data_IF_669383249913
#
_entry.id   IF_669383249913
#
_cell.length_a   1.000
_cell.length_b   1.000
_cell.length_c   1.000
_cell.angle_alpha   90.00
_cell.angle_beta   90.00
_cell.angle_gamma   90.00
#
_symmetry.space_group_name_H-M   'P 1'
#
loop_
_entity.id
_entity.type
_entity.pdbx_description
1 polymer ?
#
# COMPACT_ATOMS: atom_id res chain seq x y z
N UNK A 1 -9.77 17.43 -26.40
CA UNK A 1 -10.41 16.30 -26.65
C UNK A 1 -9.93 15.14 -26.44
N UNK A 2 -9.26 14.64 -25.10
CA UNK A 2 -8.90 13.95 -24.89
C UNK A 2 -9.40 12.11 -25.09
N UNK A 3 -8.51 11.43 -26.09
CA UNK A 3 -9.38 10.27 -26.75
C UNK A 3 -10.11 9.80 -25.98
N UNK A 4 -11.58 9.88 -26.17
CA UNK A 4 -12.26 9.03 -25.56
C UNK A 4 -12.92 7.94 -26.40
N UNK A 5 -12.86 6.43 -26.21
CA UNK A 5 -12.88 5.38 -27.12
C UNK A 5 -12.02 4.57 -27.17
N UNK A 6 -11.06 4.05 -26.87
CA UNK A 6 -10.44 2.78 -27.11
C UNK A 6 -10.55 2.01 -25.91
N UNK A 7 -10.96 1.35 -24.89
CA UNK A 7 -10.87 -0.10 -24.51
C UNK A 7 -12.00 -1.06 -24.37
N UNK A 8 -12.25 -2.22 -24.13
CA UNK A 8 -12.97 -2.97 -24.69
C UNK A 8 -13.66 -3.48 -23.67
N UNK A 9 -15.07 -4.05 -23.58
CA UNK A 9 -15.94 -5.00 -22.90
C UNK A 9 -15.62 -6.04 -22.01
N UNK A 10 -15.39 -6.44 -20.99
CA UNK A 10 -15.15 -7.85 -20.40
C UNK A 10 -16.38 -8.18 -19.58
N UNK A 11 -16.86 -9.25 -20.41
CA UNK A 11 -17.99 -10.71 -19.45
C UNK A 11 -17.94 -10.76 -19.04
N UNK A 12 -18.62 -10.93 -17.36
CA UNK A 12 -18.54 -12.08 -16.27
C UNK A 12 -19.28 -13.40 -16.49
N UNK A 13 -18.43 -14.45 -16.37
CA UNK A 13 -19.28 -15.88 -15.91
C UNK A 13 -19.08 -16.43 -14.77
N UNK A 14 -20.10 -16.97 -14.07
CA UNK A 14 -20.17 -17.77 -12.76
C UNK A 14 -19.42 -18.90 -12.85
N UNK A 15 -19.31 -19.14 -11.67
CA UNK A 15 -18.82 -20.52 -11.00
C UNK A 15 -19.32 -21.27 -10.85
N UNK A 16 -19.05 -22.65 -9.80
CA UNK A 16 -19.27 -23.60 -9.63
C UNK A 16 -18.77 -24.42 -8.07
N UNK A 17 -19.34 -24.34 -7.08
CA UNK A 17 -19.20 -25.33 -5.97
C UNK A 17 -18.65 -26.66 -6.02
N UNK A 18 -17.79 -27.28 -5.85
CA UNK A 18 -18.03 -28.61 -5.11
C UNK A 18 -18.02 -29.26 -3.42
N UNK A 19 -18.61 -29.73 -3.84
CA UNK A 19 -19.43 -30.11 -1.94
C UNK A 19 -18.54 -31.88 -1.84
N UNK A 20 -18.11 -32.03 -0.05
CA UNK A 20 -18.14 -33.27 0.69
C UNK A 20 -18.31 -34.10 0.21
N UNK A 21 -17.26 -34.67 0.98
CA UNK A 21 -17.60 -35.78 1.97
C UNK A 21 -16.72 -37.07 2.53
N UNK A 22 -16.97 -36.89 4.02
CA UNK A 22 -16.19 -37.78 4.74
C UNK A 22 -15.83 -39.28 4.37
N UNK A 23 -15.43 -40.00 5.16
CA UNK A 23 -15.61 -41.38 5.46
C UNK A 23 -14.64 -41.66 7.11
N UNK A 24 -15.00 -42.13 8.16
CA UNK A 24 -14.47 -42.27 9.07
C UNK A 24 -14.19 -44.09 9.41
N UNK A 25 -13.09 -44.48 9.81
CA UNK A 25 -13.05 -45.56 10.89
C UNK A 25 -12.84 -44.96 11.89
N UNK A 26 -13.32 -46.38 13.14
CA UNK A 26 -12.70 -46.28 14.95
C UNK A 26 -11.57 -47.48 14.84
N UNK A 27 -11.17 -47.31 16.26
CA UNK A 27 -11.36 -48.20 17.36
C UNK A 27 -10.01 -48.14 18.27
N UNK A 28 -10.23 -48.40 19.63
CA UNK A 28 -9.31 -48.80 20.70
C UNK A 28 -8.03 -48.46 21.28
N UNK A 29 -7.46 -48.59 21.67
CA UNK A 29 -8.28 -48.75 23.52
C UNK A 29 -6.90 -49.18 24.27
N UNK A 30 -6.64 -48.39 25.42
CA UNK A 30 -5.80 -49.06 26.72
C UNK A 30 -6.00 -48.06 27.83
N UNK A 31 -5.65 -48.17 29.30
CA UNK A 31 -5.84 -48.15 30.22
C UNK A 31 -4.32 -47.25 30.81
N UNK A 32 -4.56 -46.35 31.57
CA UNK A 32 -3.74 -46.06 33.07
C UNK A 32 -3.97 -44.81 33.44
N UNK A 33 -4.84 -44.99 34.95
CA UNK A 33 -4.54 -44.26 36.09
C UNK A 33 -3.35 -43.93 36.66
N UNK A 34 -2.98 -42.32 37.08
CA UNK A 34 -1.89 -42.11 38.12
C UNK A 34 -2.85 -40.56 38.16
N UNK A 35 -2.91 -40.99 39.26
CA UNK A 35 -3.27 -39.49 40.26
C UNK A 35 -2.26 -38.55 39.95
N UNK A 36 -1.85 -37.32 39.75
CA UNK A 36 -1.51 -36.35 39.79
C UNK A 36 -2.76 -35.19 39.57
N UNK A 37 -2.24 -34.66 41.43
CA UNK A 37 -3.60 -33.20 41.56
C UNK A 37 -2.90 -32.46 40.24
N UNK A 38 -4.09 -32.57 39.19
CA UNK A 38 -4.44 -31.56 38.30
C UNK A 38 -5.58 -30.41 38.79
N UNK A 39 -4.54 -29.41 38.27
CA UNK A 39 -5.27 -28.12 38.56
C UNK A 39 -6.63 -27.94 37.61
N UNK A 40 -7.83 -28.35 38.34
CA UNK A 40 -9.57 -28.59 37.51
C UNK A 40 -8.55 -28.19 36.17
N UNK A 41 -9.39 -29.07 35.43
CA UNK A 41 -9.57 -28.83 33.65
C UNK A 41 -10.00 -27.85 33.60
N UNK A 42 -11.08 -26.97 34.10
CA UNK A 42 -11.72 -25.93 34.13
C UNK A 42 -10.99 -24.83 34.11
N UNK A 43 -10.10 -24.68 35.00
CA UNK A 43 -9.17 -23.43 35.51
C UNK A 43 -8.08 -23.63 34.42
N UNK A 44 -7.89 -24.76 34.19
CA UNK A 44 -6.66 -24.54 32.69
C UNK A 44 -7.20 -24.13 31.26
N UNK A 45 -8.57 -24.71 30.92
CA UNK A 45 -9.76 -24.04 30.12
C UNK A 45 -9.85 -22.60 30.00
N UNK A 46 -10.31 -22.31 31.13
CA UNK A 46 -10.32 -20.50 31.15
C UNK A 46 -9.41 -19.64 31.52
N UNK A 47 -8.24 -20.22 31.54
CA UNK A 47 -6.78 -19.73 31.75
C UNK A 47 -6.51 -19.65 30.10
N UNK A 48 -6.40 -20.72 29.32
CA UNK A 48 -6.40 -20.58 27.82
C UNK A 48 -7.05 -19.78 26.81
N UNK A 49 -8.30 -19.85 27.58
CA UNK A 49 -9.36 -19.10 26.76
C UNK A 49 -9.25 -17.72 26.92
N UNK A 50 -8.73 -17.15 28.38
CA UNK A 50 -8.81 -15.86 28.25
C UNK A 50 -7.50 -15.23 27.64
N UNK A 51 -5.71 -16.16 28.16
CA UNK A 51 -4.87 -16.07 26.96
C UNK A 51 -4.91 -15.65 25.09
N UNK A 52 -6.08 -16.41 25.11
CA UNK A 52 -6.33 -16.63 24.04
C UNK A 52 -7.48 -15.32 23.47
N UNK A 53 -8.01 -14.66 24.31
CA UNK A 53 -8.62 -13.43 24.27
C UNK A 53 -8.17 -12.16 24.42
N UNK A 54 -6.75 -12.19 24.95
CA UNK A 54 -6.03 -11.21 25.05
C UNK A 54 -5.03 -11.28 24.14
N UNK A 55 -4.64 -12.24 23.41
CA UNK A 55 -3.81 -12.30 22.25
C UNK A 55 -4.37 -11.67 21.04
N UNK A 56 -5.75 -11.33 20.84
CA UNK A 56 -6.14 -11.35 19.49
C UNK A 56 -6.22 -9.34 18.91
N UNK A 57 -5.40 -8.66 19.61
CA UNK A 57 -5.33 -7.33 19.19
C UNK A 57 -4.18 -7.22 17.66
N UNK A 58 -4.25 -8.20 16.58
CA UNK A 58 -3.69 -8.09 15.30
C UNK A 58 -4.04 -6.55 14.58
N UNK A 59 -3.45 -5.63 15.35
CA UNK A 59 -3.62 -4.37 14.93
C UNK A 59 -3.05 -4.14 13.23
N UNK A 60 -3.66 -4.09 12.10
CA UNK A 60 -3.48 -4.01 10.53
C UNK A 60 -2.87 -2.70 10.47
N UNK A 61 -3.57 -1.60 10.79
CA UNK A 61 -3.29 -0.11 10.74
C UNK A 61 -2.43 0.23 11.42
N UNK A 62 -2.31 1.71 10.23
CA UNK A 62 -1.68 2.44 12.38
C UNK A 62 -2.10 2.79 13.39
N UNK A 63 -1.88 2.60 15.06
CA UNK A 63 -2.38 2.35 16.10
C UNK A 63 -3.40 3.76 16.17
N UNK A 64 -4.60 3.83 16.96
CA UNK A 64 -5.14 4.70 16.98
C UNK A 64 -4.21 5.88 18.01
N UNK A 65 -4.81 6.78 18.13
CA UNK A 65 -4.25 7.83 18.88
C UNK A 65 -4.56 7.28 20.37
N UNK A 66 -3.82 7.65 21.53
CA UNK A 66 -3.84 7.53 22.76
C UNK A 66 -4.37 8.53 23.48
N UNK A 67 -3.71 9.69 22.80
CA UNK A 67 -4.26 11.36 23.40
C UNK A 67 -4.00 12.22 22.04
N UNK A 68 -4.79 13.81 22.08
CA UNK A 68 -5.11 14.78 21.25
C UNK A 68 -3.99 15.05 20.16
N UNK A 69 -2.78 14.92 20.53
CA UNK A 69 -1.15 15.05 19.43
C UNK A 69 -0.41 14.12 20.17
N UNK A 70 0.40 13.92 19.38
CA UNK A 70 1.97 13.13 19.33
C UNK A 70 3.18 13.18 18.60
N UNK A 71 3.75 14.95 18.43
CA UNK A 71 4.30 15.07 17.33
C UNK A 71 5.90 14.49 17.35
N UNK A 72 5.91 13.94 16.23
CA UNK A 72 6.86 13.10 16.46
C UNK A 72 8.40 13.94 16.56
N UNK A 73 9.07 13.42 17.21
CA UNK A 73 10.54 14.02 17.50
C UNK A 73 11.11 13.17 17.29
N UNK A 74 12.29 13.99 16.10
CA UNK A 74 12.65 13.42 14.78
C UNK A 74 14.38 13.24 15.27
N UNK A 75 14.75 13.81 16.37
CA UNK A 75 16.18 14.53 16.91
C UNK A 75 16.40 12.96 17.89
N UNK A 76 15.18 12.59 18.41
CA UNK A 76 15.07 11.14 19.70
C UNK A 76 16.20 9.80 18.71
N UNK A 77 17.03 9.46 19.81
CA UNK A 77 17.48 8.33 19.29
C UNK A 77 17.16 6.73 19.96
N UNK A 78 16.03 6.97 20.74
CA UNK A 78 15.20 5.73 21.04
C UNK A 78 14.12 5.55 19.52
N UNK A 79 14.06 4.33 19.55
CA UNK A 79 13.46 3.97 18.24
C UNK A 79 12.30 2.86 18.99
N UNK A 80 11.18 2.96 18.43
CA UNK A 80 9.63 2.56 18.96
C UNK A 80 9.06 1.95 17.46
N UNK A 81 7.97 1.80 17.68
CA UNK A 81 7.14 1.86 16.24
C UNK A 81 6.72 2.86 16.15
N UNK A 82 6.64 3.67 14.67
CA UNK A 82 6.31 5.49 14.72
C UNK A 82 7.78 6.30 15.15
N UNK A 83 7.26 7.01 15.72
CA UNK A 83 8.35 8.22 16.39
C UNK A 83 7.75 8.14 18.11
N UNK A 84 8.93 8.51 18.48
CA UNK A 84 8.52 8.97 20.15
C UNK A 84 8.19 10.26 19.95
N UNK A 85 7.38 11.01 21.16
CA UNK A 85 6.80 11.96 21.07
C UNK A 85 7.52 13.63 21.60
N UNK A 86 7.40 14.27 20.88
CA UNK A 86 7.95 15.80 22.01
C UNK A 86 7.66 16.13 22.94
N UNK A 87 7.72 16.68 24.01
CA UNK A 87 7.34 17.38 25.03
C UNK A 87 5.88 18.20 24.79
N UNK A 88 4.72 18.14 25.17
CA UNK A 88 3.55 19.00 24.95
C UNK A 88 3.64 20.29 25.25
N UNK A 89 4.90 20.84 26.13
CA UNK A 89 5.12 22.24 26.50
C UNK A 89 5.97 22.74 25.07
N UNK A 90 6.47 21.91 24.33
CA UNK A 90 7.52 22.69 23.52
C UNK A 90 6.75 22.64 21.77
N UNK A 91 5.67 22.12 22.07
CA UNK A 91 4.97 21.52 20.72
C UNK A 91 4.24 22.99 20.05
N UNK A 92 4.32 23.55 18.93
CA UNK A 92 3.65 24.54 18.40
C UNK A 92 3.16 24.44 17.13
N UNK A 93 2.47 25.15 16.59
CA UNK A 93 1.35 25.06 15.20
C UNK A 93 2.61 24.67 14.41
N UNK A 94 3.31 24.74 13.82
CA UNK A 94 4.60 25.13 13.12
C UNK A 94 4.60 23.38 13.10
N UNK A 95 4.98 22.78 14.17
CA UNK A 95 4.74 21.31 13.92
C UNK A 95 3.64 20.59 13.27
N UNK A 96 2.42 21.05 13.08
CA UNK A 96 1.66 20.66 12.15
C UNK A 96 1.17 21.22 10.62
N UNK A 97 1.94 21.91 10.28
CA UNK A 97 1.81 22.95 9.27
C UNK A 97 3.67 22.83 8.03
N UNK A 98 3.18 23.22 7.24
CA UNK A 98 3.89 22.91 6.03
C UNK A 98 3.31 23.59 4.64
N UNK A 99 4.42 25.00 4.64
CA UNK A 99 4.15 25.69 3.11
C UNK A 99 4.30 24.73 2.04
N UNK A 100 3.48 23.68 1.83
CA UNK A 100 4.11 22.59 0.66
C UNK A 100 3.64 23.35 -0.62
N UNK A 101 3.07 23.98 -1.03
CA UNK A 101 2.92 24.75 -2.31
C UNK A 101 2.60 23.80 -3.08
N UNK A 102 1.10 22.94 -2.46
CA UNK A 102 0.26 22.51 -3.98
C UNK A 102 -0.57 22.78 -4.97
N UNK A 103 -0.86 24.27 -4.44
CA UNK A 103 -1.01 24.59 -5.55
C UNK A 103 -0.49 24.90 -7.00
N UNK A 104 1.16 24.76 -6.94
CA UNK A 104 2.23 24.86 -7.66
C UNK A 104 2.02 23.60 -8.85
N UNK A 105 2.38 23.54 -9.92
CA UNK A 105 2.41 22.27 -10.66
C UNK A 105 3.92 21.59 -10.24
N UNK A 106 3.97 20.39 -10.43
CA UNK A 106 5.72 19.93 -10.46
C UNK A 106 6.44 19.51 -11.82
N UNK A 107 7.89 19.54 -11.57
CA UNK A 107 8.35 19.29 -13.16
C UNK A 107 8.23 17.82 -12.92
N UNK A 108 7.31 17.59 -14.27
CA UNK A 108 7.46 15.71 -14.73
C UNK A 108 8.30 15.49 -15.30
N UNK A 109 9.55 16.37 -15.81
CA UNK A 109 10.39 16.27 -16.79
C UNK A 109 11.57 15.61 -15.83
N UNK A 110 11.55 15.55 -14.68
CA UNK A 110 12.94 14.94 -13.88
C UNK A 110 12.37 13.56 -13.66
N UNK A 111 11.63 12.89 -13.99
CA UNK A 111 10.82 11.35 -14.35
C UNK A 111 11.07 11.11 -15.71
N UNK A 112 11.54 9.63 -15.76
CA UNK A 112 11.24 9.06 -17.50
C UNK A 112 9.57 8.17 -17.75
N UNK A 113 8.97 8.38 -16.53
CA UNK A 113 7.29 8.39 -16.31
C UNK A 113 7.25 9.09 -16.48
N UNK A 114 7.22 10.71 -16.56
CA UNK A 114 6.58 12.11 -16.88
C UNK A 114 5.50 11.91 -15.89
N UNK A 115 6.03 11.89 -13.99
CA UNK A 115 5.06 12.13 -13.11
C UNK A 115 6.38 12.91 -11.94
N UNK A 116 5.45 13.32 -11.32
CA UNK A 116 6.05 13.70 -9.77
C UNK A 116 5.22 13.53 -8.62
N UNK A 117 5.42 12.96 -7.29
CA UNK A 117 4.70 12.35 -6.44
C UNK A 117 5.59 13.33 -5.37
N UNK A 118 4.87 14.19 -4.58
CA UNK A 118 5.04 15.02 -3.71
C UNK A 118 4.52 14.41 -2.65
N UNK A 119 5.05 13.92 -1.75
CA UNK A 119 4.68 12.92 -0.50
C UNK A 119 4.48 13.83 0.56
N UNK A 120 3.11 13.83 1.52
CA UNK A 120 3.10 14.49 2.76
C UNK A 120 3.02 13.82 3.95
N UNK A 121 3.96 13.07 4.23
CA UNK A 121 3.43 12.49 5.68
C UNK A 121 4.74 12.56 6.92
N UNK A 122 4.55 11.73 7.68
CA UNK A 122 4.94 12.15 9.08
C UNK A 122 6.36 12.57 9.08
N UNK A 123 7.42 12.16 8.28
CA UNK A 123 8.72 13.14 7.69
C UNK A 123 8.61 14.12 7.36
N UNK A 124 7.29 14.75 6.69
CA UNK A 124 7.49 16.05 6.00
C UNK A 124 6.45 16.92 7.33
N UNK A 125 5.41 16.32 7.78
CA UNK A 125 4.77 17.10 9.03
C UNK A 125 5.15 15.70 10.21
N UNK A 126 5.90 16.78 11.15
CA UNK A 126 5.96 15.93 12.61
C UNK A 126 4.68 15.51 13.63
N UNK A 127 3.36 16.82 13.23
CA UNK A 127 2.40 16.49 13.76
C UNK A 127 1.33 15.13 13.30
N UNK A 128 1.94 14.77 12.19
CA UNK A 128 1.03 13.39 11.66
C UNK A 128 0.89 12.48 12.44
N UNK A 129 2.15 12.22 13.41
CA UNK A 129 2.53 10.77 13.98
C UNK A 129 1.37 10.40 14.88
N UNK A 130 1.07 9.43 15.24
CA UNK A 130 -0.30 8.59 15.57
C UNK A 130 -1.14 8.63 14.85
N UNK A 131 -1.74 9.94 13.88
CA UNK A 131 -2.88 10.22 13.40
C UNK A 131 -3.56 8.87 12.23
N UNK A 132 -2.53 8.64 11.70
CA UNK A 132 -3.00 7.42 10.89
C UNK A 132 -3.40 7.71 9.36
N UNK A 133 -3.01 8.78 8.53
CA UNK A 133 -3.10 10.00 7.88
C UNK A 133 -1.83 10.57 6.78
N UNK A 134 -1.40 10.39 5.91
CA UNK A 134 -1.15 10.98 5.10
C UNK A 134 -1.78 11.75 3.85
N UNK A 135 -0.90 12.24 2.94
CA UNK A 135 -1.63 13.31 1.68
C UNK A 135 -0.45 13.13 0.75
N UNK A 136 -0.89 13.34 -0.67
CA UNK A 136 -0.08 13.08 -2.14
C UNK A 136 -0.52 14.08 -3.01
N UNK A 137 0.42 14.80 -3.50
CA UNK A 137 0.03 15.67 -5.03
C UNK A 137 1.06 15.01 -6.31
N UNK A 138 0.35 14.64 -7.12
CA UNK A 138 0.68 13.88 -7.80
C UNK A 138 0.76 14.80 -9.31
N UNK A 139 1.45 15.09 -10.08
CA UNK A 139 1.36 15.76 -11.32
C UNK A 139 2.06 14.62 -12.69
N UNK A 140 1.32 14.71 -13.07
CA UNK A 140 1.43 14.04 -14.70
C UNK A 140 1.82 14.93 -16.26
N UNK A 141 2.86 14.60 -16.91
CA UNK A 141 2.76 15.22 -18.08
C UNK A 141 1.96 14.27 -18.89
N UNK A 142 1.98 15.04 -20.40
CA UNK A 142 1.07 14.26 -21.39
C UNK A 142 1.82 12.91 -21.65
N UNK A 143 0.84 12.08 -22.01
CA UNK A 143 1.09 10.71 -21.86
C UNK A 143 2.10 10.07 -20.31
N UNK A 144 2.44 11.00 -19.11
CA UNK A 144 2.96 10.26 -18.33
C UNK A 144 1.67 9.35 -16.91
N UNK A 145 2.74 8.57 -16.34
CA UNK A 145 2.15 7.61 -15.39
C UNK A 145 2.93 7.54 -14.27
N UNK A 146 2.26 7.27 -13.14
CA UNK A 146 2.32 6.92 -12.02
C UNK A 146 2.74 5.35 -12.22
N UNK A 147 3.54 4.90 -12.32
CA UNK A 147 3.59 3.32 -12.63
C UNK A 147 2.90 2.29 -11.93
N UNK A 148 2.71 0.99 -12.14
CA UNK A 148 2.24 -0.36 -11.02
C UNK A 148 3.52 -0.19 -9.71
N UNK A 149 2.56 -0.02 -8.79
CA UNK A 149 2.76 0.59 -7.77
C UNK A 149 1.99 -0.35 -6.08
N UNK A 150 2.07 -0.13 -4.76
CA UNK A 150 1.59 -0.89 -4.17
C UNK A 150 2.10 -0.08 -2.86
N UNK A 151 0.65 0.40 -1.71
CA UNK A 151 0.95 0.93 -0.54
C UNK A 151 0.85 -0.20 0.68
N UNK A 152 1.85 -0.49 1.04
CA UNK A 152 2.46 -2.06 2.14
C UNK A 152 1.54 -1.47 3.10
N UNK A 153 1.17 -0.46 3.37
CA UNK A 153 0.47 0.33 4.99
C UNK A 153 -0.66 0.87 4.74
N UNK A 154 -1.20 1.21 3.57
CA UNK A 154 -2.35 2.32 3.43
C UNK A 154 -3.32 1.98 2.35
N UNK A 155 -4.35 1.66 2.36
CA UNK A 155 -5.47 2.62 1.45
C UNK A 155 -5.21 4.06 1.13
N UNK A 156 -5.23 4.33 -0.70
CA UNK A 156 -5.43 5.72 -1.10
C UNK A 156 -6.86 5.94 -1.41
N UNK A 157 -7.04 7.00 -1.89
CA UNK A 157 -8.42 7.56 -1.98
C UNK A 157 -7.74 9.08 -2.98
N UNK A 158 -8.12 8.43 -4.02
CA UNK A 158 -7.72 9.63 -5.15
C UNK A 158 -8.40 10.54 -5.77
N UNK A 159 -8.30 12.19 -5.49
CA UNK A 159 -9.48 12.68 -6.26
C UNK A 159 -8.50 13.87 -7.61
N UNK A 160 -9.17 13.81 -9.30
CA UNK A 160 -9.13 14.46 -9.92
C UNK A 160 -8.83 16.18 -9.92
N UNK A 161 -7.91 16.65 -9.93
CA UNK A 161 -7.60 18.18 -9.88
C UNK A 161 -7.72 18.95 -11.25
N UNK A 162 -7.34 18.36 -12.08
CA UNK A 162 -6.82 18.87 -13.51
C UNK A 162 -6.92 18.03 -14.32
N UNK A 163 -7.15 17.57 -15.63
CA UNK A 163 -7.02 17.35 -16.74
C UNK A 163 -7.87 15.58 -16.46
N UNK A 164 -7.16 14.66 -17.26
CA UNK A 164 -8.60 13.28 -17.49
C UNK A 164 -7.01 12.38 -16.74
N UNK A 165 -7.63 11.09 -16.28
CA UNK A 165 -6.99 9.95 -15.88
C UNK A 165 -7.21 8.70 -15.67
N UNK A 166 -6.56 7.56 -16.79
CA UNK A 166 -6.92 6.24 -16.47
C UNK A 166 -6.18 5.76 -15.54
N UNK A 167 -6.76 4.98 -14.83
CA UNK A 167 -6.53 4.72 -13.29
C UNK A 167 -7.17 2.98 -13.29
N UNK A 168 -6.43 2.47 -12.25
CA UNK A 168 -7.16 1.32 -11.77
C UNK A 168 -6.29 0.11 -10.55
N UNK A 169 -6.94 -0.63 -9.99
CA UNK A 169 -6.19 -1.21 -9.26
C UNK A 169 -6.28 -3.18 -9.63
N UNK A 170 -5.01 -4.04 -9.42
CA UNK A 170 -5.73 -5.55 -9.25
C UNK A 170 -5.71 -6.48 -8.03
N UNK A 171 -6.60 -7.28 -8.39
CA UNK A 171 -6.89 -7.97 -7.10
C UNK A 171 -6.12 -8.86 -7.05
N UNK A 172 -5.68 -9.56 -6.12
CA UNK A 172 -4.94 -10.77 -5.30
C UNK A 172 -5.43 -11.72 -6.11
N UNK A 173 -4.03 -12.90 -6.54
CA UNK A 173 -4.71 -14.25 -6.90
C UNK A 173 -5.98 -14.88 -6.35
N UNK A 174 -6.54 -16.28 -7.10
CA UNK A 174 -6.42 -16.23 -8.55
C UNK A 174 -6.69 -15.41 -9.47
N UNK A 175 -7.36 -14.56 -9.94
CA UNK A 175 -8.31 -13.77 -10.39
C UNK A 175 -7.43 -12.79 -11.09
N UNK A 176 -6.64 -12.02 -10.36
CA UNK A 176 -5.93 -10.92 -10.93
C UNK A 176 -6.30 -10.01 -11.61
N UNK A 177 -7.90 -9.66 -10.84
CA UNK A 177 -9.36 -9.09 -11.61
C UNK A 177 -8.56 -7.54 -12.05
N UNK A 178 -8.76 -6.65 -13.02
CA UNK A 178 -8.26 -5.52 -12.98
C UNK A 178 -9.47 -4.41 -12.71
N UNK A 179 -9.93 -3.84 -12.07
CA UNK A 179 -10.86 -2.35 -11.83
C UNK A 179 -10.05 -1.55 -12.46
N UNK A 180 -11.34 -1.03 -12.86
CA UNK A 180 -9.89 0.45 -13.90
C UNK A 180 -11.43 1.36 -14.39
N UNK A 181 -10.95 2.70 -14.38
CA UNK A 181 -11.81 4.25 -15.05
C UNK A 181 -11.24 5.29 -15.27
N UNK A 182 -12.01 5.58 -16.33
CA UNK A 182 -11.31 7.28 -16.74
C UNK A 182 -12.10 8.19 -15.98
N UNK A 183 -11.39 8.61 -15.32
CA UNK A 183 -11.46 9.90 -14.11
C UNK A 183 -11.22 10.99 -14.68
N UNK A 184 -12.41 12.37 -14.44
CA UNK A 184 -12.27 13.36 -15.10
C UNK A 184 -11.76 14.24 -13.79
N UNK A 185 -11.97 15.67 -13.99
CA UNK A 185 -11.90 16.59 -12.87
C UNK A 185 -12.99 16.12 -12.02
N UNK A 186 -12.39 16.27 -10.79
CA UNK A 186 -13.78 16.29 -9.71
C UNK A 186 -14.05 14.64 -9.30
N UNK A 187 -13.64 13.92 -10.34
CA UNK A 187 -13.79 12.42 -9.83
C UNK A 187 -12.83 12.24 -8.90
N UNK A 188 -13.28 10.63 -8.40
CA UNK A 188 -12.54 9.91 -7.12
C UNK A 188 -12.62 8.47 -7.44
N UNK A 189 -11.37 7.86 -7.10
CA UNK A 189 -10.71 6.63 -7.31
C UNK A 189 -10.72 5.95 -6.28
N UNK A 190 -10.84 4.50 -5.41
CA UNK A 190 -10.12 4.11 -4.38
C UNK A 190 -9.17 3.08 -4.73
N UNK A 191 -7.98 2.93 -4.21
CA UNK A 191 -7.14 1.98 -4.01
C UNK A 191 -6.52 1.13 -2.74
N UNK A 192 -7.35 -0.29 -2.34
CA UNK A 192 -7.19 -0.93 -1.45
C UNK A 192 -5.68 -1.10 -1.19
N UNK A 193 -5.75 -1.18 0.06
CA UNK A 193 -3.98 -1.27 0.52
C UNK A 193 -3.22 -2.30 0.19
N UNK A 194 -2.25 -2.26 0.15
CA UNK A 194 -1.43 -3.57 -0.66
C UNK A 194 -1.50 -3.90 -1.96
N UNK A 195 -2.36 -3.44 -3.20
CA UNK A 195 -2.81 -3.66 -3.85
C UNK A 195 -2.26 -3.00 -5.07
N UNK A 196 -1.41 -4.34 -5.91
CA UNK A 196 -1.43 -3.57 -7.41
C UNK A 196 -2.01 -2.20 -8.15
N UNK A 197 -1.90 -1.17 -8.07
CA UNK A 197 -1.96 0.20 -8.79
C UNK A 197 -2.06 0.85 -9.87
N UNK A 198 -2.11 1.78 -10.33
CA UNK A 198 -1.34 2.45 -11.38
C UNK A 198 -2.17 3.83 -11.67
N UNK A 199 -2.14 4.59 -11.97
CA UNK A 199 -2.60 5.73 -13.09
C UNK A 199 -1.74 6.35 -14.30
N UNK A 200 -2.42 6.56 -15.19
CA UNK A 200 -2.02 6.75 -16.16
C UNK A 200 -2.58 8.28 -16.76
N UNK A 201 -1.69 9.03 -17.69
CA UNK A 201 -2.58 10.29 -18.12
C UNK A 201 -2.37 10.47 -19.58
N UNK A 202 -4.07 9.90 -20.25
CA UNK A 202 -3.70 9.79 -21.82
C UNK A 202 -4.10 10.36 -22.63
N UNK A 203 -4.18 11.75 -22.31
CA UNK A 203 -3.87 13.06 -23.30
C UNK A 203 -2.41 12.97 -23.59
N UNK A 204 -2.40 13.44 -24.86
CA UNK A 204 -1.01 13.42 -25.69
C UNK A 204 -0.24 14.82 -25.55
N UNK A 205 -1.34 15.95 -25.56
CA UNK A 205 -0.99 17.32 -25.17
C UNK A 205 -1.44 18.21 -23.91
N UNK A 206 -2.08 17.41 -22.93
CA UNK A 206 -1.99 18.25 -21.84
C UNK A 206 -1.90 17.44 -20.66
N UNK A 207 -1.38 17.96 -19.55
CA UNK A 207 -0.80 17.26 -18.21
C UNK A 207 -2.22 17.22 -17.12
N UNK A 208 -1.75 16.32 -16.31
CA UNK A 208 -3.27 16.07 -15.59
C UNK A 208 -2.55 16.42 -14.06
N UNK A 209 -3.55 16.43 -12.83
CA UNK A 209 -3.06 16.52 -11.53
C UNK A 209 -3.94 15.71 -10.47
N UNK A 210 -3.47 15.10 -9.80
CA UNK A 210 -4.34 14.84 -8.75
C UNK A 210 -3.93 14.73 -6.85
N UNK A 211 -4.48 14.79 -6.38
CA UNK A 211 -4.30 14.79 -4.88
C UNK A 211 -5.05 13.21 -4.36
N UNK A 212 -4.20 12.73 -3.23
CA UNK A 212 -4.48 11.77 -2.90
C UNK A 212 -4.29 11.51 -1.04
N UNK A 213 -5.63 11.04 -0.34
CA UNK A 213 -5.08 10.59 0.95
C UNK A 213 -4.96 9.30 0.84
N UNK A 214 -4.61 8.94 2.18
CA UNK A 214 -3.62 7.62 2.37
C UNK A 214 -3.84 7.27 3.76
N UNK A 215 -4.14 6.51 4.42
CA UNK A 215 -4.99 5.99 5.69
C UNK A 215 -3.56 5.31 6.39
N UNK A 216 -2.46 6.06 6.20
CA UNK A 216 -1.43 5.81 7.15
C UNK A 216 -0.34 6.98 7.59
N UNK A 217 0.17 7.63 8.51
CA UNK A 217 1.04 8.73 8.38
C UNK A 217 2.62 8.32 7.60
N UNK A 218 2.58 6.95 7.67
CA UNK A 218 3.83 6.61 6.72
C UNK A 218 3.68 5.19 5.86
N UNK A 219 2.99 5.16 4.78
CA UNK A 219 2.08 4.40 3.87
C UNK A 219 3.22 3.23 3.48
N UNK A 220 4.29 3.80 2.61
CA UNK A 220 5.44 3.11 2.07
C UNK A 220 5.43 2.86 0.39
N UNK A 221 5.57 2.89 -0.40
CA UNK A 221 5.34 2.85 -1.50
C UNK A 221 6.33 1.67 -2.10
N UNK A 222 5.88 0.81 -2.78
CA UNK A 222 6.83 -0.17 -3.72
C UNK A 222 6.55 0.16 -5.32
N UNK A 223 7.03 0.77 -5.76
CA UNK A 223 7.00 0.50 -7.01
C UNK A 223 7.70 -0.69 -7.92
N UNK A 224 7.11 -1.20 -8.03
CA UNK A 224 6.85 -3.00 -8.77
C UNK A 224 8.07 -2.53 -9.97
N UNK A 225 8.38 -2.68 -11.03
CA UNK A 225 9.05 -2.24 -11.76
C UNK A 225 10.59 -2.21 -11.13
N UNK A 226 11.01 -0.99 -9.83
CA UNK A 226 11.84 -0.44 -9.39
C UNK A 226 12.43 -1.64 -8.46
N UNK A 227 11.46 -2.16 -7.82
CA UNK A 227 11.74 -3.26 -6.80
C UNK A 227 12.13 -4.53 -7.28
N UNK A 228 11.27 -5.06 -7.87
CA UNK A 228 12.04 -6.25 -8.99
C UNK A 228 13.20 -6.06 -10.25
N UNK A 229 13.23 -5.16 -10.96
CA UNK A 229 14.48 -5.08 -11.95
C UNK A 229 15.25 -4.08 -11.38
N UNK A 230 15.21 -2.66 -10.38
CA UNK A 230 15.92 -2.39 -9.56
C UNK A 230 16.26 -2.12 -8.63
N UNK A 231 16.28 -3.57 -8.02
CA UNK A 231 16.63 -3.73 -6.42
C UNK A 231 18.26 -3.67 -6.00
N UNK A 232 19.06 -3.39 -4.94
CA UNK A 232 19.94 -2.98 -4.56
C UNK A 232 19.91 -3.98 -3.43
N UNK A 233 21.07 -5.18 -3.55
CA UNK A 233 21.49 -5.90 -4.82
C UNK A 233 20.28 -6.42 -5.61
N UNK A 234 20.58 -6.85 -6.93
CA UNK A 234 19.71 -7.18 -7.78
C UNK A 234 18.76 -8.99 -7.53
N UNK A 235 17.96 -9.04 -7.47
CA UNK A 235 17.42 -9.92 -7.56
C UNK A 235 18.34 -11.00 -9.05
N UNK A 236 18.41 -12.27 -8.59
CA UNK A 236 19.46 -12.69 -9.52
C UNK A 236 18.22 -13.01 -11.08
N UNK A 237 19.13 -13.10 -12.06
CA UNK A 237 18.34 -13.27 -13.40
C UNK A 237 18.14 -14.46 -13.43
N UNK A 238 18.67 -15.85 -12.94
CA UNK A 238 17.74 -16.88 -13.16
C UNK A 238 16.40 -17.02 -12.26
N UNK A 239 16.45 -16.36 -11.32
CA UNK A 239 14.85 -16.24 -10.28
C UNK A 239 14.16 -15.30 -11.23
N UNK A 240 14.41 -14.16 -11.65
CA UNK A 240 13.33 -13.66 -12.58
C UNK A 240 13.17 -13.85 -13.90
N UNK A 241 14.21 -14.55 -14.63
CA UNK A 241 13.89 -15.29 -16.16
C UNK A 241 12.77 -16.51 -15.88
N UNK A 242 12.99 -17.68 -14.92
CA UNK A 242 12.18 -18.33 -14.34
C UNK A 242 10.74 -17.71 -14.22
N UNK A 243 10.91 -16.65 -13.43
CA UNK A 243 9.14 -15.92 -13.11
C UNK A 243 8.50 -15.13 -14.26
N UNK A 244 9.49 -14.91 -14.71
CA UNK A 244 8.68 -14.04 -16.24
C UNK A 244 8.63 -14.91 -17.38
N UNK A 245 9.10 -16.07 -17.41
CA UNK A 245 9.09 -16.74 -18.33
C UNK A 245 9.43 -16.75 -19.57
N UNK A 246 10.88 -16.25 -19.26
CA UNK A 246 11.65 -15.22 -20.80
C UNK A 246 13.03 -15.40 -20.59
N UNK A 247 14.26 -15.16 -21.52
CA UNK A 247 15.40 -15.34 -21.30
C UNK A 247 15.93 -14.38 -20.48
N UNK A 248 17.18 -15.10 -19.74
CA UNK A 248 18.36 -14.17 -19.10
C UNK A 248 18.36 -13.18 -20.01
N UNK A 249 18.86 -13.01 -20.91
CA UNK A 249 19.05 -11.63 -21.75
C UNK A 249 18.03 -10.25 -22.18
N UNK A 250 16.54 -10.85 -21.77
CA UNK A 250 15.60 -9.94 -21.33
C UNK A 250 16.38 -9.48 -19.89
N UNK A 251 16.00 -10.42 -19.33
CA UNK A 251 16.05 -9.68 -17.72
C UNK A 251 17.06 -9.13 -17.65
N UNK A 252 18.27 -8.95 -18.06
CA UNK A 252 19.52 -8.12 -18.13
C UNK A 252 19.33 -6.95 -18.49
N UNK A 253 18.43 -6.81 -19.83
CA UNK A 253 18.15 -5.32 -20.40
C UNK A 253 17.14 -4.77 -19.57
N UNK A 254 16.13 -5.48 -19.22
CA UNK A 254 15.22 -4.78 -18.06
C UNK A 254 16.28 -4.48 -16.77
N UNK A 255 17.04 -4.84 -16.07
CA UNK A 255 17.64 -4.66 -15.19
C UNK A 255 18.62 -3.23 -15.39
N UNK A 256 18.72 -3.75 -16.75
CA UNK A 256 19.89 -1.88 -17.38
C UNK A 256 19.13 -1.23 -17.34
N UNK A 257 17.78 -1.45 -17.12
CA UNK A 257 17.15 0.00 -17.71
C UNK A 257 17.16 0.70 -16.16
N UNK A 258 16.41 2.10 -16.73
CA UNK A 258 16.55 3.29 -15.29
C UNK A 258 15.55 2.96 -14.46
N UNK A 259 15.73 2.76 -13.54
CA UNK A 259 14.44 2.33 -12.22
C UNK A 259 15.13 3.30 -11.05
N UNK A 260 14.01 4.93 -11.48
CA UNK A 260 14.48 6.11 -10.60
C UNK A 260 13.65 5.80 -9.95
N UNK A 261 13.09 7.08 -8.83
CA UNK A 261 12.38 7.42 -7.94
C UNK A 261 10.99 8.10 -8.48
N UNK A 262 10.48 8.63 -8.44
CA UNK A 262 9.31 9.79 -9.07
C UNK A 262 8.72 10.39 -7.47
N UNK A 263 9.01 10.19 -6.66
CA UNK A 263 8.67 10.32 -4.97
C UNK A 263 9.77 11.33 -4.78
N UNK A 264 9.33 12.64 -4.04
CA UNK A 264 10.02 13.35 -3.90
C UNK A 264 9.65 13.80 -2.05
#
# INVERSE_FOLDING_TARGET
>A
MCIRDRYIPVHPLHGQNINSRNSTTAASGYTRTEINQMASSSTFLVLTTLLALLSWQAIASDPSPLQDFCVADKDSHVRVNGFVCKDPKDVKADDFFLAANLDKPRDTTVSKVGSNVTLINVMRIPGLNTLGISLARIDYAPLGENPPHTHPRATEILTVLEGTLYVGFVTSNQDNKLFAKMLNKGDVFVFPEGLIHFQFNPCPDKPAVAIAALSSQNPGAITIANAVFGSKPPISDDVLAKAFQVEKKTVDWLQAQFWGDNHN
#
